data_IF_569770465259
#
_entry.id   IF_569770465259
#
_cell.length_a   1.000
_cell.length_b   1.000
_cell.length_c   1.000
_cell.angle_alpha   90.00
_cell.angle_beta   90.00
_cell.angle_gamma   90.00
#
_symmetry.space_group_name_H-M   'P 1'
#
loop_
_entity.id
_entity.type
_entity.pdbx_description
1 polymer ?
#
# COMPACT_ATOMS: atom_id res chain seq x y z
N UNK A 1 22.41 -12.81 -2.29
CA UNK A 1 21.75 -14.23 -3.27
C UNK A 1 22.22 -13.46 -4.33
N UNK A 2 21.39 -12.30 -5.28
CA UNK A 2 21.65 -11.40 -6.44
C UNK A 2 22.74 -10.70 -6.83
N UNK A 3 23.31 -9.87 -5.78
CA UNK A 3 24.11 -9.30 -5.63
C UNK A 3 25.41 -9.87 -5.81
N UNK A 4 25.18 -11.04 -4.90
CA UNK A 4 26.82 -12.04 -4.68
C UNK A 4 26.46 -13.15 -5.15
N UNK A 5 26.34 -12.96 -6.47
CA UNK A 5 26.04 -13.84 -7.93
C UNK A 5 25.72 -15.60 -7.83
N UNK A 6 25.12 -15.41 -6.54
CA UNK A 6 24.61 -16.95 -6.68
C UNK A 6 23.28 -17.10 -7.04
N UNK A 7 22.13 -16.20 -7.41
CA UNK A 7 21.29 -16.84 -7.97
C UNK A 7 21.32 -15.55 -9.33
N UNK A 8 20.87 -16.05 -10.72
CA UNK A 8 20.63 -15.17 -11.89
C UNK A 8 19.37 -14.77 -12.02
N UNK A 9 19.49 -13.36 -12.19
CA UNK A 9 18.80 -12.11 -12.73
C UNK A 9 17.02 -13.08 -13.05
N UNK A 10 17.15 -13.86 -14.44
CA UNK A 10 16.38 -14.69 -15.04
C UNK A 10 16.24 -15.71 -14.27
N UNK A 11 16.27 -16.11 -13.02
CA UNK A 11 16.30 -17.26 -12.33
C UNK A 11 14.65 -17.81 -11.57
N UNK A 12 14.00 -18.27 -12.02
CA UNK A 12 13.25 -18.56 -11.09
C UNK A 12 12.98 -19.23 -9.74
N UNK A 13 12.93 -18.87 -8.45
CA UNK A 13 12.77 -19.17 -7.13
C UNK A 13 11.84 -19.40 -6.54
N UNK A 14 11.86 -20.47 -5.56
CA UNK A 14 10.70 -20.49 -4.74
C UNK A 14 10.77 -20.04 -3.36
N UNK A 15 10.26 -18.90 -2.67
CA UNK A 15 10.43 -18.30 -1.49
C UNK A 15 9.48 -19.78 -0.54
N UNK A 16 10.44 -19.95 0.19
CA UNK A 16 8.92 -21.03 1.37
C UNK A 16 9.03 -20.48 2.18
N UNK A 17 8.05 -19.57 3.02
CA UNK A 17 7.47 -18.88 3.87
C UNK A 17 7.02 -20.12 5.50
N UNK A 18 7.57 -19.95 6.00
CA UNK A 18 7.36 -20.96 7.21
C UNK A 18 6.73 -20.14 8.57
N UNK A 19 6.11 -19.26 8.74
CA UNK A 19 5.27 -18.41 9.30
C UNK A 19 4.53 -17.17 8.62
N UNK A 20 3.09 -17.09 9.34
CA UNK A 20 1.98 -16.70 8.56
C UNK A 20 2.18 -14.64 9.06
N UNK A 21 2.22 -14.02 8.27
CA UNK A 21 2.65 -12.51 8.95
C UNK A 21 1.88 -11.59 9.74
N UNK A 22 0.53 -12.45 10.03
CA UNK A 22 -0.22 -12.09 11.57
C UNK A 22 0.47 -11.62 12.62
N UNK A 23 1.49 -12.94 12.72
CA UNK A 23 2.50 -13.26 13.84
C UNK A 23 3.36 -12.26 14.00
N UNK A 24 3.79 -11.77 13.31
CA UNK A 24 4.54 -10.34 13.13
C UNK A 24 3.75 -8.79 12.93
N UNK A 25 2.64 -8.76 13.17
CA UNK A 25 1.79 -7.67 12.69
C UNK A 25 2.12 -6.26 14.11
N UNK A 26 2.69 -6.43 14.81
CA UNK A 26 3.63 -5.57 16.18
C UNK A 26 4.81 -4.90 15.66
N UNK A 27 5.63 -5.98 15.00
CA UNK A 27 6.69 -5.30 14.23
C UNK A 27 6.55 -4.75 13.06
N UNK A 28 5.34 -4.39 11.92
CA UNK A 28 4.83 -3.87 11.37
C UNK A 28 4.37 -2.74 11.99
N UNK A 29 3.61 -2.37 12.35
CA UNK A 29 2.91 -1.17 13.50
C UNK A 29 4.34 -0.90 14.22
N UNK A 30 5.63 -0.99 14.43
CA UNK A 30 6.79 -0.44 14.94
C UNK A 30 7.54 0.10 13.60
N UNK A 31 7.76 -0.93 12.75
CA UNK A 31 8.32 0.36 11.62
C UNK A 31 7.60 1.49 11.10
N UNK A 32 6.29 1.58 11.19
CA UNK A 32 5.78 2.42 10.67
C UNK A 32 5.37 3.46 11.62
N UNK A 33 5.25 3.50 12.63
CA UNK A 33 5.40 4.06 14.03
C UNK A 33 6.69 4.58 14.07
N UNK A 34 7.80 4.07 13.92
CA UNK A 34 9.59 4.40 14.37
C UNK A 34 9.45 4.38 15.82
N UNK A 35 9.26 2.91 16.22
CA UNK A 35 9.11 3.20 17.32
C UNK A 35 9.81 1.62 17.94
N UNK A 36 10.47 0.95 17.08
CA UNK A 36 11.47 -0.34 17.29
C UNK A 36 12.68 0.24 18.30
N UNK A 37 12.49 -0.65 19.63
CA UNK A 37 13.58 -0.48 21.05
C UNK A 37 14.76 -0.67 20.30
N UNK A 38 15.73 0.06 20.90
CA UNK A 38 17.28 0.02 20.67
C UNK A 38 18.03 -1.53 20.58
N UNK A 39 17.56 -2.12 21.61
CA UNK A 39 18.04 -3.64 20.91
C UNK A 39 17.49 -4.43 19.85
N UNK A 40 16.84 -4.04 19.38
CA UNK A 40 16.70 -4.58 17.83
C UNK A 40 17.18 -3.88 16.80
N UNK A 41 18.17 -2.94 17.01
CA UNK A 41 19.35 -2.15 15.91
C UNK A 41 18.65 -1.79 15.02
N UNK A 42 17.02 -1.76 14.47
CA UNK A 42 16.13 -1.33 13.49
C UNK A 42 15.95 0.21 13.03
N UNK A 43 16.42 1.28 12.12
CA UNK A 43 16.14 2.32 12.04
C UNK A 43 15.32 2.08 11.03
N UNK A 44 13.77 2.79 11.11
CA UNK A 44 12.85 2.22 9.58
C UNK A 44 13.39 3.83 8.76
N UNK A 45 13.61 3.39 7.55
CA UNK A 45 13.74 4.39 6.42
C UNK A 45 12.49 5.46 6.21
N UNK A 46 12.16 6.38 6.45
CA UNK A 46 11.40 7.62 6.42
C UNK A 46 10.67 6.98 4.91
N UNK A 47 11.14 6.99 3.78
CA UNK A 47 10.96 6.94 2.87
C UNK A 47 9.68 5.74 2.40
N UNK A 48 9.81 5.10 3.14
CA UNK A 48 9.43 3.32 3.06
C UNK A 48 8.17 3.25 4.20
N UNK A 49 8.06 4.31 5.10
CA UNK A 49 6.64 4.03 6.21
C UNK A 49 5.51 5.11 5.23
N UNK A 50 4.66 3.64 4.80
CA UNK A 50 3.63 4.34 4.28
C UNK A 50 2.45 4.73 5.50
N UNK A 51 1.79 5.54 5.16
CA UNK A 51 0.50 5.92 5.77
C UNK A 51 -0.63 6.25 4.72
N UNK A 52 -1.59 5.47 5.56
CA UNK A 52 -2.94 6.30 4.84
C UNK A 52 -3.04 7.24 4.61
N UNK A 53 -3.61 7.64 3.03
CA UNK A 53 -4.31 8.53 2.42
C UNK A 53 -5.11 9.09 2.38
N UNK A 54 -6.13 9.93 3.16
CA UNK A 54 -7.46 10.51 2.23
C UNK A 54 -7.45 10.60 0.70
N UNK A 55 -7.86 9.93 0.32
CA UNK A 55 -8.04 10.58 -1.13
C UNK A 55 -10.03 10.81 -1.17
N UNK A 56 -9.95 11.91 -1.56
CA UNK A 56 -11.61 12.34 -1.84
C UNK A 56 -11.50 13.51 -2.67
N UNK A 57 -11.45 13.39 -4.33
CA UNK A 57 -11.55 13.87 -5.26
C UNK A 57 -12.95 15.21 -5.17
N UNK A 58 -12.05 16.65 -5.58
CA UNK A 58 -13.10 17.71 -5.23
C UNK A 58 -14.53 17.51 -5.76
N UNK A 59 -14.23 16.92 -6.95
CA UNK A 59 -15.13 17.31 -8.20
C UNK A 59 -16.78 16.44 -7.38
N UNK A 60 -16.34 15.37 -6.11
CA UNK A 60 -17.27 14.41 -5.50
C UNK A 60 -17.98 15.53 -4.80
N UNK A 61 -19.76 15.30 -5.14
CA UNK A 61 -20.02 15.99 -4.07
C UNK A 61 -20.58 15.10 -2.99
N UNK A 62 -20.73 14.13 -3.72
CA UNK A 62 -21.41 12.69 -2.53
C UNK A 62 -20.53 12.05 -2.60
N UNK A 63 -20.30 11.39 -1.31
CA UNK A 63 -19.21 9.61 -1.18
C UNK A 63 -19.99 9.07 -0.48
N UNK A 64 -19.71 7.37 -0.92
CA UNK A 64 -20.47 6.89 -0.11
C UNK A 64 -20.07 6.86 1.65
N UNK A 65 -20.94 6.64 2.79
CA UNK A 65 -20.40 6.41 3.99
C UNK A 65 -21.24 5.06 4.41
N UNK A 66 -20.73 4.85 6.07
CA UNK A 66 -21.34 4.16 6.77
C UNK A 66 -23.02 4.07 6.85
N UNK A 67 -23.68 2.69 6.52
CA UNK A 67 -24.79 2.92 6.21
C UNK A 67 -25.50 4.15 5.62
N UNK A 68 -24.93 4.78 5.05
CA UNK A 68 -25.32 5.54 3.67
C UNK A 68 -24.67 5.45 2.52
N UNK A 69 -24.88 4.24 1.78
CA UNK A 69 -24.81 4.06 0.57
C UNK A 69 -25.09 5.05 -0.79
N UNK A 70 -24.46 5.10 -2.00
CA UNK A 70 -24.63 5.97 -3.50
C UNK A 70 -25.59 5.21 -3.84
N UNK A 71 -26.41 5.93 -4.58
CA UNK A 71 -27.06 5.42 -5.99
C UNK A 71 -26.54 4.73 -6.98
N UNK A 72 -26.84 3.61 -7.36
CA UNK A 72 -25.52 2.77 -8.21
C UNK A 72 -25.26 3.76 -9.40
N UNK A 73 -25.77 4.84 -10.17
CA UNK A 73 -24.95 5.50 -10.82
C UNK A 73 -24.30 6.48 -10.68
N UNK A 74 -24.44 7.09 -9.45
CA UNK A 74 -23.44 8.21 -8.43
C UNK A 74 -22.51 7.20 -7.69
N UNK A 75 -22.49 6.15 -7.69
CA UNK A 75 -21.51 5.05 -6.78
C UNK A 75 -20.65 5.09 -7.94
N UNK A 76 -20.85 4.19 -9.24
CA UNK A 76 -19.88 4.21 -10.36
C UNK A 76 -18.69 5.24 -10.96
N UNK A 77 -19.74 6.43 -10.94
CA UNK A 77 -18.86 7.79 -10.91
C UNK A 77 -17.97 8.08 -9.79
N UNK A 78 -17.96 7.92 -8.61
CA UNK A 78 -17.66 7.80 -7.43
C UNK A 78 -16.44 6.89 -7.24
N UNK A 79 -16.83 5.62 -7.66
CA UNK A 79 -15.45 4.75 -8.15
C UNK A 79 -14.56 4.92 -9.50
N UNK A 80 -14.83 5.60 -10.44
CA UNK A 80 -14.45 6.33 -11.76
C UNK A 80 -13.64 7.40 -11.47
N UNK A 81 -13.89 8.27 -10.75
CA UNK A 81 -13.49 9.50 -10.58
C UNK A 81 -11.87 9.22 -9.23
N UNK A 82 -12.65 8.55 -8.35
CA UNK A 82 -11.15 8.26 -7.13
C UNK A 82 -10.88 7.45 -7.87
N UNK A 83 -10.62 6.17 -8.58
CA UNK A 83 -9.63 5.54 -9.40
C UNK A 83 -8.66 6.26 -10.27
N UNK A 84 -9.42 7.51 -11.03
CA UNK A 84 -8.34 8.56 -11.82
C UNK A 84 -7.67 9.18 -11.05
N UNK A 85 -8.13 9.66 -9.71
CA UNK A 85 -6.98 10.27 -8.48
C UNK A 85 -6.17 10.11 -7.96
N UNK A 86 -6.28 8.18 -7.94
CA UNK A 86 -5.63 7.49 -7.28
C UNK A 86 -4.22 7.16 -8.27
N UNK A 87 -4.68 7.03 -9.59
CA UNK A 87 -3.62 6.98 -11.06
C UNK A 87 -3.00 8.07 -11.00
N UNK A 88 -3.60 9.44 -11.02
CA UNK A 88 -2.78 10.55 -10.88
C UNK A 88 -1.60 10.50 -9.54
N UNK A 89 -2.08 10.75 -8.55
CA UNK A 89 -1.62 10.39 -6.92
C UNK A 89 -0.24 9.87 -7.51
N UNK A 90 -0.25 8.46 -8.30
CA UNK A 90 0.55 7.00 -8.38
C UNK A 90 1.77 7.52 -9.33
N UNK A 91 1.36 8.70 -10.36
CA UNK A 91 1.96 8.77 -11.58
C UNK A 91 2.10 7.59 -12.60
N UNK A 92 0.34 6.84 -12.55
CA UNK A 92 -0.12 5.27 -13.47
C UNK A 92 0.08 5.97 -14.86
N UNK A 93 0.82 5.49 -15.59
CA UNK A 93 0.30 5.18 -17.15
C UNK A 93 -0.49 4.39 -17.64
N UNK A 94 -1.63 4.78 -18.60
CA UNK A 94 -1.69 3.65 -19.36
C UNK A 94 -1.05 2.94 -19.91
N UNK A 95 -1.38 1.35 -20.02
CA UNK A 95 -0.86 0.52 -20.59
C UNK A 95 -1.29 0.76 -22.19
N UNK A 96 0.18 1.15 -22.99
CA UNK A 96 -0.65 1.00 -24.52
C UNK A 96 -0.40 -0.65 -25.07
#
# INVERSE_FOLDING_TARGET
AIADGIVEKNEEVICDSTAHALKFSGFQEMYFEDRFPEGYEIRPKREFRNTPRLVRPKVLKEVPGPGKPLPPKQFEEFVRITSEEIASILDLKKKH
#
